data_IF_527936372308
#
_entry.id   IF_527936372308
#
_cell.length_a   1.000
_cell.length_b   1.000
_cell.length_c   1.000
_cell.angle_alpha   90.00
_cell.angle_beta   90.00
_cell.angle_gamma   90.00
#
_symmetry.space_group_name_H-M   'P 1'
#
loop_
_entity.id
_entity.type
_entity.pdbx_description
1 polymer ?
#
# COMPACT_ATOMS: atom_id res chain seq x y z
N UNK A 1 -43.83 -17.56 53.68
CA UNK A 1 -43.97 -17.70 52.53
C UNK A 1 -42.45 -16.78 51.40
N UNK A 2 -41.57 -17.49 51.11
CA UNK A 2 -41.33 -17.15 49.48
C UNK A 2 -41.62 -16.04 49.02
N UNK A 3 -40.79 -14.78 48.57
CA UNK A 3 -40.11 -15.35 47.33
C UNK A 3 -39.02 -14.78 46.84
N UNK A 4 -37.85 -15.01 46.74
CA UNK A 4 -36.82 -14.13 46.57
C UNK A 4 -36.59 -14.04 44.69
N UNK A 5 -37.11 -12.69 44.56
CA UNK A 5 -36.69 -12.65 42.88
C UNK A 5 -35.52 -12.35 42.89
N UNK A 6 -34.72 -13.51 42.54
CA UNK A 6 -32.91 -13.21 42.14
C UNK A 6 -33.27 -12.57 40.43
N UNK A 7 -33.53 -11.70 39.78
CA UNK A 7 -33.15 -10.83 38.82
C UNK A 7 -31.53 -11.62 38.07
N UNK A 8 -32.19 -12.86 37.57
CA UNK A 8 -30.57 -12.68 36.56
C UNK A 8 -30.69 -12.22 34.98
N UNK A 9 -29.91 -11.05 35.42
CA UNK A 9 -29.55 -10.38 33.82
C UNK A 9 -28.42 -11.19 33.03
N UNK A 10 -28.75 -12.14 32.16
CA UNK A 10 -28.15 -12.66 31.19
C UNK A 10 -27.49 -11.56 30.24
N UNK A 11 -26.60 -11.27 31.07
CA UNK A 11 -25.32 -10.50 29.78
C UNK A 11 -24.58 -11.21 28.71
N UNK A 12 -25.48 -11.54 27.57
CA UNK A 12 -25.06 -11.98 26.86
C UNK A 12 -23.76 -11.09 26.17
N UNK A 13 -22.89 -12.52 25.48
CA UNK A 13 -21.31 -11.82 25.41
C UNK A 13 -21.39 -11.10 23.96
N UNK A 14 -21.22 -10.59 23.77
CA UNK A 14 -21.15 -9.41 22.62
C UNK A 14 -19.56 -10.23 21.86
N UNK A 15 -19.80 -10.97 21.35
CA UNK A 15 -18.63 -11.98 20.59
C UNK A 15 -18.03 -10.49 19.64
N UNK A 16 -17.04 -9.79 19.81
CA UNK A 16 -16.37 -9.08 18.71
C UNK A 16 -16.34 -9.73 17.72
N UNK A 17 -16.49 -9.86 16.49
CA UNK A 17 -16.59 -10.35 15.35
C UNK A 17 -14.94 -9.85 14.47
N UNK A 18 -14.17 -10.02 15.13
CA UNK A 18 -12.74 -9.82 14.39
C UNK A 18 -12.70 -9.65 12.87
N UNK A 19 -13.26 -9.34 11.96
CA UNK A 19 -13.73 -9.43 10.42
C UNK A 19 -12.02 -9.95 10.46
N UNK A 20 -12.05 -11.35 9.79
CA UNK A 20 -11.06 -11.62 9.17
C UNK A 20 -10.62 -10.84 8.03
N UNK A 21 -9.42 -10.36 8.11
CA UNK A 21 -8.87 -9.81 7.22
C UNK A 21 -7.32 -10.58 6.32
N UNK A 22 -8.64 -10.80 5.59
CA UNK A 22 -7.39 -12.10 4.56
C UNK A 22 -5.94 -10.98 4.67
N UNK A 23 -5.08 -11.86 4.92
CA UNK A 23 -3.47 -12.23 4.87
C UNK A 23 -3.13 -11.49 3.20
N UNK A 24 -2.75 -10.13 3.26
CA UNK A 24 -2.21 -9.70 1.93
C UNK A 24 -1.50 -10.91 1.19
N UNK A 25 -1.87 -11.78 -0.05
CA UNK A 25 -0.86 -12.32 -0.67
C UNK A 25 0.72 -11.47 -1.03
N UNK A 26 1.73 -12.19 -0.38
CA UNK A 26 3.30 -11.11 -0.92
C UNK A 26 3.36 -11.55 -2.35
N UNK A 27 2.74 -12.35 -3.27
CA UNK A 27 2.54 -12.27 -4.82
C UNK A 27 1.62 -11.39 -5.41
N UNK A 28 1.27 -10.72 -4.81
CA UNK A 28 0.21 -9.66 -5.23
C UNK A 28 0.80 -8.07 -5.06
N UNK A 29 2.30 -8.10 -4.69
CA UNK A 29 3.32 -6.77 -4.43
C UNK A 29 4.26 -6.89 -5.70
N UNK A 30 4.21 -6.18 -6.33
CA UNK A 30 5.79 -5.72 -7.19
C UNK A 30 6.80 -5.48 -6.58
N UNK A 31 7.18 -7.06 -6.36
CA UNK A 31 8.64 -6.97 -5.30
C UNK A 31 9.25 -8.16 -6.13
N UNK A 32 11.01 -7.65 -6.27
CA UNK A 32 12.06 -8.58 -6.54
C UNK A 32 12.56 -9.11 -5.55
N UNK A 33 12.96 -10.65 -5.07
CA UNK A 33 13.14 -11.47 -3.77
C UNK A 33 12.38 -10.71 -2.73
N UNK A 34 10.86 -10.29 -2.64
CA UNK A 34 10.38 -9.80 -1.45
C UNK A 34 10.95 -8.47 -1.11
N UNK A 35 11.75 -7.76 -1.94
CA UNK A 35 12.30 -6.21 -1.64
C UNK A 35 11.39 -5.47 -2.22
N UNK A 36 10.83 -4.19 -1.90
CA UNK A 36 9.87 -3.56 -2.83
C UNK A 36 10.17 -2.16 -3.18
N UNK A 37 10.18 -1.49 -4.23
CA UNK A 37 10.52 -0.05 -4.27
C UNK A 37 11.80 -0.47 -5.37
N UNK A 38 12.37 -1.44 -5.39
CA UNK A 38 13.93 -1.77 -5.89
C UNK A 38 14.82 -1.20 -5.03
N UNK A 39 14.54 -1.09 -3.78
CA UNK A 39 15.33 -1.01 -2.17
C UNK A 39 15.15 0.94 -2.64
N UNK A 40 14.42 1.63 -3.21
CA UNK A 40 13.97 2.93 -2.61
C UNK A 40 13.65 2.85 -1.13
N UNK A 41 13.57 3.95 -0.61
CA UNK A 41 12.73 4.60 0.71
C UNK A 41 12.05 5.18 0.12
N UNK A 42 10.87 4.12 0.59
CA UNK A 42 9.40 4.73 0.58
C UNK A 42 8.89 6.04 1.50
N UNK A 43 9.44 6.37 2.96
CA UNK A 43 9.43 7.68 3.43
C UNK A 43 9.85 8.48 2.18
N UNK A 44 10.99 8.40 1.45
CA UNK A 44 11.61 9.64 0.58
C UNK A 44 10.95 9.80 -0.20
N UNK A 45 10.15 9.49 -0.77
CA UNK A 45 9.50 9.86 -2.05
C UNK A 45 7.93 10.76 -1.33
N UNK A 46 8.21 10.85 -0.05
CA UNK A 46 6.90 12.15 0.36
C UNK A 46 8.27 13.43 0.75
N UNK A 47 9.61 13.57 0.33
CA UNK A 47 9.90 14.66 0.43
C UNK A 47 10.73 15.36 -0.53
N UNK A 48 10.90 16.75 -0.78
CA UNK A 48 11.08 17.17 -1.79
C UNK A 48 11.94 17.35 -2.65
N UNK A 49 13.02 16.22 -1.75
CA UNK A 49 13.99 15.66 -2.56
C UNK A 49 13.76 14.64 -3.79
N UNK A 50 12.67 14.44 -3.68
CA UNK A 50 12.55 12.94 -4.41
C UNK A 50 12.87 11.61 -3.55
N UNK A 51 12.83 10.81 -4.52
CA UNK A 51 13.33 9.34 -3.64
C UNK A 51 14.70 8.61 -3.72
N UNK A 52 15.01 8.59 -2.73
CA UNK A 52 16.37 7.99 -2.39
C UNK A 52 16.50 6.31 -2.11
N UNK A 53 17.62 6.29 -2.69
CA UNK A 53 17.96 4.59 -2.23
C UNK A 53 18.38 4.19 -0.78
N UNK A 54 17.53 3.34 -0.54
CA UNK A 54 17.92 3.02 1.39
C UNK A 54 18.99 2.09 1.16
N UNK A 55 19.17 1.64 2.35
CA UNK A 55 20.03 1.09 2.66
C UNK A 55 19.73 -0.59 3.30
N UNK A 56 20.36 -1.33 3.45
CA UNK A 56 19.87 -2.63 3.80
C UNK A 56 20.12 -2.79 5.37
N UNK A 57 20.73 -2.03 5.81
CA UNK A 57 20.58 -2.07 7.29
C UNK A 57 19.29 -1.44 7.98
N UNK A 58 19.00 -0.49 7.49
CA UNK A 58 17.28 0.03 7.67
C UNK A 58 16.72 -0.59 6.82
N UNK A 59 15.98 -1.54 7.57
CA UNK A 59 15.00 -2.26 6.82
C UNK A 59 14.06 -3.27 7.97
N UNK A 60 12.41 -2.48 7.52
CA UNK A 60 11.38 -3.26 7.72
C UNK A 60 10.74 -4.15 6.79
N UNK A 61 9.84 -4.70 7.79
CA UNK A 61 8.85 -5.61 6.92
C UNK A 61 6.82 -5.22 7.32
N UNK A 62 6.75 -5.42 6.04
CA UNK A 62 5.21 -4.89 6.02
C UNK A 62 4.61 -5.50 5.43
N UNK A 63 3.42 -6.71 5.86
CA UNK A 63 2.69 -7.71 4.77
C UNK A 63 3.34 -8.33 4.13
N UNK A 64 4.67 -9.02 5.03
CA UNK A 64 5.92 -9.91 4.00
C UNK A 64 6.63 -9.18 3.16
N UNK A 65 6.15 -8.11 3.02
CA UNK A 65 7.34 -7.28 2.39
C UNK A 65 8.66 -6.25 2.56
N UNK A 66 9.95 -6.22 2.27
CA UNK A 66 10.74 -5.76 2.55
C UNK A 66 10.72 -4.69 2.13
N UNK A 67 11.11 -2.99 3.47
CA UNK A 67 11.41 -1.70 3.04
C UNK A 67 12.94 -1.60 3.06
N UNK A 68 13.63 -0.95 2.81
CA UNK A 68 15.03 -0.48 2.74
C UNK A 68 14.75 1.23 3.07
N UNK A 69 15.54 1.68 3.80
CA UNK A 69 15.60 3.10 4.48
C UNK A 69 16.63 3.29 3.94
N UNK A 70 16.51 5.06 4.10
CA UNK A 70 18.30 5.95 3.78
C UNK A 70 18.34 6.17 5.58
N UNK A 71 17.88 5.91 6.17
CA UNK A 71 18.24 6.48 7.49
C UNK A 71 17.57 5.75 8.28
N UNK A 72 17.81 5.67 9.93
CA UNK A 72 16.75 5.14 10.90
C UNK A 72 15.42 5.70 11.34
N UNK A 73 15.57 7.39 11.02
CA UNK A 73 15.01 7.83 11.13
C UNK A 73 13.78 7.88 9.84
N UNK A 74 14.00 7.55 8.82
CA UNK A 74 13.00 6.89 7.78
C UNK A 74 12.45 5.96 8.51
N UNK A 75 13.07 4.82 8.64
CA UNK A 75 12.38 3.46 9.31
C UNK A 75 11.48 3.59 10.06
N UNK A 76 12.03 4.38 10.98
CA UNK A 76 11.05 4.88 12.57
C UNK A 76 9.61 5.40 11.72
N UNK A 77 9.67 6.17 11.18
CA UNK A 77 8.50 7.12 10.32
C UNK A 77 7.72 6.33 9.77
N UNK A 78 7.60 5.14 9.22
CA UNK A 78 7.30 3.94 8.18
C UNK A 78 6.62 3.17 9.04
N UNK A 79 7.37 2.62 10.33
CA UNK A 79 6.96 1.77 11.33
C UNK A 79 5.68 2.69 12.17
N UNK A 80 6.13 3.77 12.14
CA UNK A 80 4.62 4.39 13.41
C UNK A 80 3.48 4.25 12.04
N UNK A 81 3.31 4.40 10.84
CA UNK A 81 2.64 4.18 9.99
C UNK A 81 2.53 4.00 8.68
N UNK A 82 3.27 3.05 8.53
CA UNK A 82 3.75 2.06 7.42
C UNK A 82 2.30 2.03 6.23
N UNK A 83 0.89 2.34 6.33
CA UNK A 83 0.14 2.22 5.19
C UNK A 83 0.39 3.66 4.79
N UNK A 84 0.94 4.60 4.86
CA UNK A 84 1.24 5.92 4.57
C UNK A 84 2.11 5.96 3.35
N UNK A 85 3.74 5.14 3.61
CA UNK A 85 3.99 5.30 2.90
C UNK A 85 4.57 4.13 1.59
N UNK A 86 3.68 3.08 1.85
CA UNK A 86 3.83 2.25 1.00
C UNK A 86 3.19 2.59 -0.55
N UNK A 87 3.35 2.09 -1.42
CA UNK A 87 2.95 2.01 -2.63
C UNK A 87 1.45 1.54 -3.17
N UNK A 88 0.61 2.42 -3.36
CA UNK A 88 -0.57 1.82 -3.85
C UNK A 88 -0.49 0.76 -5.17
N UNK A 89 -1.95 0.06 -4.68
CA UNK A 89 -1.68 -0.89 -6.00
C UNK A 89 -0.65 -2.00 -5.71
N UNK A 90 -0.06 -2.08 -4.98
CA UNK A 90 1.22 -3.70 -4.43
C UNK A 90 2.65 -2.58 -4.99
N UNK A 91 2.45 -1.44 -5.67
CA UNK A 91 3.86 -1.18 -6.09
C UNK A 91 3.50 -1.16 -8.03
N UNK A 92 2.41 -2.07 -8.25
CA UNK A 92 2.10 -2.33 -9.79
C UNK A 92 1.61 -0.41 -10.39
N UNK A 93 2.02 -0.22 -11.57
CA UNK A 93 1.96 0.99 -12.41
C UNK A 93 0.11 1.11 -12.15
N UNK A 94 -0.43 2.16 -12.00
CA UNK A 94 -1.36 3.27 -10.83
C UNK A 94 -2.19 3.09 -13.00
N UNK A 95 -1.63 3.87 -13.36
CA UNK A 95 -2.09 3.98 -14.76
C UNK A 95 -3.22 2.46 -15.35
N UNK A 96 -1.76 1.17 -15.55
CA UNK A 96 -2.79 -0.31 -16.05
C UNK A 96 -3.73 -0.18 -15.20
N UNK A 97 -3.56 -0.34 -13.57
CA UNK A 97 -4.64 -0.82 -12.67
C UNK A 97 -6.14 -0.23 -13.14
N UNK A 98 -6.21 0.91 -13.47
CA UNK A 98 -7.23 1.78 -13.73
C UNK A 98 -7.83 1.87 -15.20
N UNK A 99 -6.65 1.41 -16.31
CA UNK A 99 -7.45 0.81 -17.31
C UNK A 99 -7.89 -0.36 -17.78
N UNK A 100 -6.93 -1.44 -17.44
CA UNK A 100 -7.25 -2.43 -17.38
C UNK A 100 -7.33 -3.47 -16.09
N UNK A 101 -6.66 -3.23 -15.40
CA UNK A 101 -6.80 -4.00 -14.12
C UNK A 101 -5.72 -4.47 -14.55
N UNK A 102 -4.67 -4.25 -15.04
CA UNK A 102 -3.39 -5.42 -15.14
C UNK A 102 -1.92 -4.82 -14.00
N UNK A 103 -1.39 -6.13 -14.15
CA UNK A 103 -0.14 -5.88 -13.08
C UNK A 103 0.95 -5.29 -13.98
N UNK A 104 1.37 -4.01 -14.15
CA UNK A 104 2.19 -3.40 -15.02
C UNK A 104 3.77 -2.90 -14.56
N UNK A 105 5.04 -3.36 -14.80
CA UNK A 105 6.22 -3.14 -14.29
C UNK A 105 5.89 -1.39 -13.80
N UNK A 106 7.24 -1.00 -13.39
CA UNK A 106 7.24 0.57 -13.32
C UNK A 106 8.61 1.15 -12.76
N UNK A 107 8.95 2.18 -13.65
CA UNK A 107 9.40 2.76 -13.26
C UNK A 107 9.44 3.72 -11.47
N UNK A 108 10.22 3.11 -10.71
CA UNK A 108 10.49 3.41 -9.24
C UNK A 108 10.61 5.50 -9.46
N UNK A 109 11.02 5.91 -9.68
CA UNK A 109 11.41 7.16 -10.01
C UNK A 109 10.14 7.80 -10.72
N UNK A 110 8.83 7.24 -11.57
CA UNK A 110 8.16 7.83 -12.12
C UNK A 110 7.00 7.93 -10.83
N UNK A 111 6.77 8.81 -10.40
CA UNK A 111 5.57 8.91 -9.37
C UNK A 111 4.74 9.70 -9.09
N UNK A 112 3.50 10.07 -8.32
CA UNK A 112 2.69 10.87 -8.23
C UNK A 112 2.44 10.27 -6.35
N UNK A 113 2.16 11.76 -6.05
CA UNK A 113 1.44 11.88 -4.65
C UNK A 113 0.17 12.61 -4.49
N UNK A 114 -0.53 11.75 -4.21
CA UNK A 114 -1.82 12.09 -4.30
C UNK A 114 -2.82 11.48 -3.27
N UNK A 115 -3.35 12.15 -2.57
CA UNK A 115 -4.32 12.25 -1.14
C UNK A 115 -3.14 11.59 -0.04
N UNK A 116 -2.05 11.97 -0.24
CA UNK A 116 -0.86 11.36 0.83
C UNK A 116 -0.25 10.00 0.84
N UNK A 117 -0.51 9.48 -0.53
CA UNK A 117 -0.47 8.35 -1.24
C UNK A 117 0.59 8.42 -2.45
N UNK A 118 1.10 6.94 -2.54
CA UNK A 118 2.01 7.13 -3.34
C UNK A 118 1.31 6.15 -4.04
N UNK A 119 1.41 6.83 -5.94
CA UNK A 119 1.09 5.78 -7.04
C UNK A 119 2.75 5.86 -8.09
N UNK A 120 2.62 4.59 -8.62
CA UNK A 120 4.16 4.28 -9.58
C UNK A 120 3.47 4.41 -10.80
N UNK A 121 4.39 4.63 -11.72
CA UNK A 121 3.88 4.55 -13.07
C UNK A 121 4.67 4.13 -14.01
N UNK A 122 4.26 3.27 -15.24
CA UNK A 122 5.46 2.80 -15.97
C UNK A 122 5.94 4.33 -16.84
N UNK A 123 7.56 3.84 -16.76
CA UNK A 123 7.70 4.91 -17.53
C UNK A 123 9.07 3.86 -18.85
N UNK A 124 9.20 3.64 -19.50
CA UNK A 124 10.10 3.13 -20.73
C UNK A 124 10.35 3.80 -22.01
N UNK A 125 11.05 3.62 -22.80
CA UNK A 125 11.62 4.35 -23.77
C UNK A 125 10.52 5.26 -24.31
N UNK A 126 9.50 5.70 -25.40
CA UNK A 126 8.62 6.46 -25.53
C UNK A 126 7.50 6.93 -24.72
N UNK A 127 7.29 6.04 -23.84
CA UNK A 127 6.02 5.66 -23.05
C UNK A 127 5.61 6.12 -21.49
N UNK A 128 5.54 6.86 -20.86
CA UNK A 128 5.28 7.47 -19.93
C UNK A 128 3.80 7.39 -19.27
N UNK A 129 3.10 6.54 -18.80
CA UNK A 129 1.49 6.40 -18.42
C UNK A 129 1.43 7.44 -17.60
N UNK A 130 1.91 7.89 -16.30
CA UNK A 130 2.11 9.11 -15.62
C UNK A 130 1.36 10.62 -16.65
N UNK A 131 1.53 10.63 -17.47
CA UNK A 131 1.57 11.68 -18.97
C UNK A 131 -0.34 11.39 -19.33
N UNK A 132 -0.22 9.98 -19.40
CA UNK A 132 -2.01 9.75 -19.49
C UNK A 132 -2.97 9.32 -18.49
N UNK A 133 -1.86 9.47 -17.52
CA UNK A 133 -2.86 9.04 -15.77
C UNK A 133 -3.16 10.75 -15.39
N UNK A 134 -2.31 11.94 -15.45
CA UNK A 134 -2.94 13.05 -15.56
C UNK A 134 -4.20 13.25 -16.45
N UNK A 135 -4.54 13.04 -17.41
CA UNK A 135 -5.18 13.89 -18.69
C UNK A 135 -6.67 13.09 -17.65
N UNK A 136 -6.92 11.87 -17.13
CA UNK A 136 -8.26 11.17 -16.57
C UNK A 136 -8.15 10.54 -15.28
N UNK A 137 -7.41 11.33 -14.48
CA UNK A 137 -6.63 10.78 -12.87
C UNK A 137 -8.05 10.50 -12.14
N UNK A 138 -9.09 10.80 -11.88
CA UNK A 138 -10.55 10.77 -11.25
C UNK A 138 -10.93 9.33 -11.45
N UNK A 139 -10.99 9.46 -13.18
CA UNK A 139 -11.83 8.24 -13.29
C UNK A 139 -11.01 7.05 -13.30
N UNK A 140 -9.52 7.48 -13.71
CA UNK A 140 -8.37 5.83 -13.51
C UNK A 140 -8.20 5.47 -12.40
N UNK A 141 -7.88 6.40 -11.05
CA UNK A 141 -7.97 6.07 -9.66
C UNK A 141 -8.78 5.24 -9.53
N UNK A 142 -10.68 5.59 -9.44
CA UNK A 142 -11.86 5.01 -9.12
C UNK A 142 -11.56 3.98 -9.61
N UNK A 143 -11.28 3.35 -11.27
CA UNK A 143 -11.49 2.14 -11.58
C UNK A 143 -10.00 1.39 -10.81
N UNK A 144 -8.79 2.24 -10.82
CA UNK A 144 -7.91 0.96 -10.46
C UNK A 144 -8.61 0.88 -9.02
N UNK A 145 -9.27 1.71 -8.01
CA UNK A 145 -9.27 1.49 -6.55
C UNK A 145 -10.49 -0.23 -6.70
N UNK A 146 -11.51 -0.30 -7.96
CA UNK A 146 -12.23 -1.05 -7.47
C UNK A 146 -11.53 -2.24 -8.56
N UNK A 147 -10.56 -2.38 -9.11
CA UNK A 147 -9.87 -3.31 -10.26
C UNK A 147 -8.83 -4.34 -8.66
N UNK A 148 -8.11 -3.18 -7.71
CA UNK A 148 -7.26 -3.60 -6.81
C UNK A 148 -7.85 -4.77 -5.74
N UNK A 149 -9.10 -3.60 -5.34
CA UNK A 149 -9.81 -4.56 -4.69
C UNK A 149 -10.64 -6.37 -4.80
N UNK A 150 -10.46 -6.77 -6.33
CA UNK A 150 -10.97 -7.86 -6.74
C UNK A 150 -9.41 -8.78 -6.90
N UNK A 151 -8.23 -7.92 -7.04
CA UNK A 151 -6.92 -8.78 -7.03
C UNK A 151 -6.65 -9.49 -5.76
N UNK A 152 -6.54 -7.82 -4.86
CA UNK A 152 -5.95 -8.41 -3.16
C UNK A 152 -7.30 -8.87 -2.21
N UNK A 153 -7.99 -9.69 -2.49
CA UNK A 153 -9.08 -9.75 -1.36
C UNK A 153 -8.68 -11.54 -1.34
#
# INVERSE_FOLDING_TARGET
>A
MKLRMVLLWLVAGMAVSYGQQSADKISNYNVEKGLALEGYDPVSYFSNGGPQKGDAKFKASFRGVTYYFKSEANQKLFLADAKKYVPQYGGWCAYAMGANGEKVEVDVKTFKILDGKLYLFYNAYFNNTLKSWNKDEKNLKTKADANWRKINQ
#
